data_IF_981133929129
#
_entry.id   IF_981133929129
#
_cell.length_a   1.000
_cell.length_b   1.000
_cell.length_c   1.000
_cell.angle_alpha   90.00
_cell.angle_beta   90.00
_cell.angle_gamma   90.00
#
_symmetry.space_group_name_H-M   'P 1'
#
loop_
_entity.id
_entity.type
_entity.pdbx_description
1 polymer ?
#
# COMPACT_ATOMS: atom_id res chain seq x y z
N UNK A 1 -10.68 6.98 -5.96
CA UNK A 1 -8.96 6.72 -6.14
C UNK A 1 -8.01 6.28 -4.91
N UNK A 2 -7.12 5.40 -5.09
CA UNK A 2 -6.32 5.21 -4.44
C UNK A 2 -5.17 5.41 -4.69
N UNK A 3 -4.35 5.39 -3.33
CA UNK A 3 -2.74 5.57 -3.40
C UNK A 3 -2.04 5.00 -2.58
N UNK A 4 -0.53 4.78 -2.61
CA UNK A 4 0.73 4.27 -1.82
C UNK A 4 1.06 5.68 -1.25
N UNK A 5 0.98 5.34 0.47
CA UNK A 5 1.56 6.57 1.57
C UNK A 5 2.74 6.73 1.21
N UNK A 6 3.30 5.69 0.43
CA UNK A 6 5.36 6.11 0.25
C UNK A 6 5.91 5.06 1.46
N UNK A 7 7.30 5.05 1.14
CA UNK A 7 8.00 4.37 1.96
C UNK A 7 9.34 4.90 2.38
N UNK A 8 8.92 6.44 3.12
CA UNK A 8 9.95 7.05 3.67
C UNK A 8 9.73 7.53 4.88
N UNK A 9 9.48 6.75 5.84
CA UNK A 9 9.20 7.02 7.44
C UNK A 9 8.86 8.21 7.85
N UNK A 10 7.99 9.00 6.53
CA UNK A 10 7.62 10.50 7.06
C UNK A 10 5.98 10.31 7.15
N UNK A 11 6.04 11.32 7.39
CA UNK A 11 4.19 12.22 7.02
C UNK A 11 3.57 12.28 5.62
N UNK A 12 2.71 11.16 5.88
CA UNK A 12 2.04 10.99 4.25
C UNK A 12 1.46 12.45 4.02
N UNK A 13 0.81 13.40 4.62
CA UNK A 13 0.69 14.90 4.65
C UNK A 13 1.74 15.58 3.58
N UNK A 14 3.23 15.39 3.94
CA UNK A 14 4.36 15.86 3.00
C UNK A 14 4.76 15.48 1.72
N UNK A 15 3.91 14.70 1.23
CA UNK A 15 4.05 13.66 -0.07
C UNK A 15 2.80 13.83 -0.97
N UNK A 16 2.73 13.83 -2.05
CA UNK A 16 2.24 13.89 -3.43
C UNK A 16 1.95 12.45 -4.17
N UNK A 17 1.37 11.90 -4.29
CA UNK A 17 -0.23 12.43 -4.27
C UNK A 17 -1.34 11.76 -2.69
N UNK A 18 0.15 11.62 -1.92
CA UNK A 18 -0.84 10.71 -0.45
C UNK A 18 -1.35 12.03 0.18
N UNK A 19 -0.84 13.33 0.25
CA UNK A 19 -1.40 14.24 1.20
C UNK A 19 -2.95 14.86 0.62
N UNK A 20 -3.69 14.44 -0.56
CA UNK A 20 -4.53 14.89 -1.21
C UNK A 20 -5.60 14.44 0.02
N UNK A 21 -7.01 14.99 0.54
CA UNK A 21 -7.76 14.47 1.10
C UNK A 21 -9.04 13.55 0.41
N UNK A 22 -8.92 13.60 -0.80
CA UNK A 22 -9.97 13.06 -1.35
C UNK A 22 -9.17 11.55 -2.26
N UNK A 23 -8.71 11.85 -1.74
CA UNK A 23 -7.75 10.11 -2.30
C UNK A 23 -7.80 9.10 -0.77
N UNK A 24 -8.06 7.81 -1.04
CA UNK A 24 -7.97 6.49 -0.38
C UNK A 24 -6.04 6.66 -0.12
N UNK A 25 -5.63 7.00 0.99
CA UNK A 25 -4.02 6.95 0.94
C UNK A 25 -3.54 5.22 1.81
N UNK A 26 -2.79 4.52 1.20
CA UNK A 26 -2.72 3.32 1.72
C UNK A 26 -1.53 3.33 2.75
N UNK A 27 -1.42 2.75 4.07
CA UNK A 27 -0.26 2.42 4.39
C UNK A 27 0.35 1.09 4.98
N UNK A 28 1.51 0.79 5.10
CA UNK A 28 1.51 -0.79 4.84
C UNK A 28 1.91 -1.86 6.62
N UNK A 29 1.49 -2.68 6.35
CA UNK A 29 1.51 -3.53 7.42
C UNK A 29 2.53 -4.59 7.33
N UNK A 30 2.80 -5.36 8.52
CA UNK A 30 3.40 -6.78 8.11
C UNK A 30 2.45 -7.94 8.45
N UNK A 31 3.12 -8.95 8.65
CA UNK A 31 2.37 -10.13 9.23
C UNK A 31 1.94 -10.31 10.70
N UNK A 32 2.33 -9.54 11.44
CA UNK A 32 1.76 -8.75 13.36
C UNK A 32 1.10 -7.94 12.99
N UNK A 33 0.21 -7.79 11.80
CA UNK A 33 -0.18 -6.35 12.16
C UNK A 33 0.11 -5.09 12.66
N UNK A 34 1.42 -5.07 12.21
CA UNK A 34 2.72 -3.98 12.71
C UNK A 34 2.73 -3.01 11.54
N UNK A 35 2.48 -2.09 11.85
CA UNK A 35 2.98 -0.30 10.68
C UNK A 35 4.37 -0.74 10.37
N UNK A 36 5.07 -1.06 8.84
CA UNK A 36 6.48 -1.60 8.79
C UNK A 36 6.92 -0.20 8.57
N UNK A 37 8.23 -0.24 9.42
CA UNK A 37 8.92 1.24 9.66
C UNK A 37 9.21 1.90 8.66
N UNK A 38 9.54 1.52 7.20
CA UNK A 38 9.57 2.80 6.00
C UNK A 38 7.94 3.08 5.39
N UNK A 39 6.83 2.73 5.93
CA UNK A 39 5.97 3.22 5.68
C UNK A 39 5.78 4.18 6.04
N UNK A 40 4.87 5.16 5.45
CA UNK A 40 4.67 6.92 5.59
C UNK A 40 3.18 6.78 6.81
N UNK A 41 2.85 7.84 7.63
CA UNK A 41 2.39 7.47 8.62
C UNK A 41 1.75 9.22 8.75
N UNK A 42 0.50 9.18 9.57
CA UNK A 42 0.02 10.18 10.01
C UNK A 42 -1.30 10.48 9.60
N UNK A 43 -2.22 11.49 10.03
CA UNK A 43 -3.70 11.71 9.65
C UNK A 43 -4.09 11.31 7.91
N UNK A 44 -3.52 11.81 7.62
CA UNK A 44 -3.18 11.54 5.76
C UNK A 44 -3.46 10.33 5.55
N UNK A 45 -3.21 9.13 6.03
CA UNK A 45 -3.54 7.72 6.02
C UNK A 45 -4.74 7.72 6.13
N UNK A 46 -5.36 6.81 5.46
CA UNK A 46 -6.54 6.91 5.63
C UNK A 46 -7.04 5.26 6.05
N UNK A 47 -6.19 4.14 5.44
CA UNK A 47 -6.75 3.04 5.97
C UNK A 47 -4.91 2.54 6.06
N UNK A 48 -4.24 1.02 7.00
CA UNK A 48 -3.62 0.17 6.55
C UNK A 48 -3.93 -0.95 5.69
N UNK A 49 -2.94 -1.67 5.39
CA UNK A 49 -2.89 -3.50 4.17
C UNK A 49 -2.01 -3.94 4.26
N UNK A 50 -2.04 -5.16 4.46
CA UNK A 50 -0.68 -5.64 4.34
C UNK A 50 0.76 -5.85 2.62
N UNK A 51 1.86 -5.19 3.37
CA UNK A 51 2.42 -4.60 2.08
C UNK A 51 3.98 -5.22 2.30
N UNK A 52 4.22 -5.93 3.31
CA UNK A 52 5.41 -6.25 3.71
C UNK A 52 5.72 -8.10 3.36
N UNK A 53 6.70 -8.17 2.87
CA UNK A 53 6.60 -9.72 1.84
C UNK A 53 5.64 -10.26 1.61
N UNK A 54 5.19 -9.68 0.05
CA UNK A 54 4.03 -9.79 -0.52
C UNK A 54 4.74 -10.70 -1.48
N UNK A 55 4.00 -12.20 -1.79
CA UNK A 55 4.66 -12.64 -2.85
C UNK A 55 3.71 -11.95 -3.94
N UNK A 56 4.67 -12.28 -5.28
CA UNK A 56 3.73 -11.31 -6.50
C UNK A 56 4.28 -11.73 -7.94
N UNK A 57 3.84 -11.57 -8.86
CA UNK A 57 4.71 -11.82 -10.27
C UNK A 57 5.66 -11.20 -10.02
N UNK A 58 6.83 -11.93 -10.52
CA UNK A 58 8.10 -11.88 -10.93
C UNK A 58 8.69 -10.98 -12.57
N UNK A 59 9.21 -10.31 -12.67
CA UNK A 59 9.36 -9.92 -14.19
C UNK A 59 10.46 -10.98 -14.88
N UNK A 60 11.34 -11.64 -14.40
CA UNK A 60 11.88 -12.57 -14.88
C UNK A 60 11.41 -13.54 -16.28
N UNK A 61 10.10 -13.65 -15.62
CA UNK A 61 9.65 -15.13 -16.80
C UNK A 61 8.04 -15.21 -16.74
N UNK A 62 7.08 -15.73 -17.07
CA UNK A 62 5.99 -15.31 -17.52
C UNK A 62 5.17 -16.42 -15.95
N UNK A 63 6.34 -17.18 -15.29
CA UNK A 63 6.25 -17.82 -14.53
C UNK A 63 6.72 -17.59 -13.14
N UNK A 64 7.62 -16.71 -13.29
CA UNK A 64 8.51 -15.91 -12.07
C UNK A 64 6.99 -15.48 -11.05
N UNK A 65 8.26 -15.31 -9.57
CA UNK A 65 7.24 -15.09 -8.31
C UNK A 65 8.62 -14.03 -8.29
N UNK A 66 7.61 -12.93 -7.21
CA UNK A 66 9.06 -12.26 -6.34
C UNK A 66 8.24 -11.49 -5.25
N UNK A 67 8.71 -11.79 -3.90
CA UNK A 67 8.37 -11.04 -3.06
C UNK A 67 8.94 -10.01 -2.77
N UNK A 68 8.10 -8.67 -2.51
CA UNK A 68 8.70 -7.27 -3.10
C UNK A 68 7.30 -6.60 -1.15
N UNK A 69 8.15 -5.66 -1.12
CA UNK A 69 7.66 -4.95 0.38
C UNK A 69 7.23 -3.56 0.23
N UNK A 70 6.37 -2.74 0.35
CA UNK A 70 6.27 -1.70 0.12
C UNK A 70 4.41 -0.88 0.10
N UNK A 71 4.44 -0.08 0.63
CA UNK A 71 2.75 0.81 0.29
C UNK A 71 2.42 0.71 -1.29
N UNK A 72 2.85 0.29 -2.21
CA UNK A 72 2.63 -0.04 -3.31
C UNK A 72 1.87 -1.96 -3.39
N UNK A 73 2.35 -2.89 -2.82
CA UNK A 73 1.66 -3.88 -2.76
C UNK A 73 0.66 -3.75 -1.49
N UNK A 74 0.26 -2.51 -0.69
CA UNK A 74 -0.81 -2.20 0.36
C UNK A 74 -1.39 -1.93 -0.34
N UNK A 75 -1.68 -0.92 -1.32
CA UNK A 75 -2.15 -0.31 -2.25
C UNK A 75 -3.02 -1.14 -3.29
N UNK A 76 -2.25 -2.40 -3.86
CA UNK A 76 -2.72 -2.80 -4.59
C UNK A 76 -4.10 -3.81 -3.73
N UNK A 77 -3.74 -4.38 -2.81
CA UNK A 77 -4.67 -5.12 -1.64
C UNK A 77 -6.47 -4.15 -1.38
N UNK A 78 -5.75 -3.12 -1.09
CA UNK A 78 -7.04 -2.09 -1.02
C UNK A 78 -7.68 -1.79 -2.42
N UNK A 79 -6.75 -1.59 -4.12
CA UNK A 79 -7.44 -2.01 -5.09
C UNK A 79 -8.48 -3.26 -5.05
N UNK A 80 -8.39 -4.16 -5.17
CA UNK A 80 -8.66 -5.27 -5.35
C UNK A 80 -10.02 -5.13 -4.61
N UNK A 81 -9.96 -5.26 -2.85
CA UNK A 81 -11.28 -4.76 -2.51
C UNK A 81 -12.23 -3.86 -2.77
N UNK A 82 -11.90 -2.72 -3.09
CA UNK A 82 -12.66 -1.34 -3.47
C UNK A 82 -13.48 -2.00 -5.17
N UNK A 83 -12.85 -2.92 -5.87
CA UNK A 83 -12.92 -3.22 -6.76
C UNK A 83 -14.13 -4.45 -7.05
N UNK A 84 -13.85 -5.16 -5.89
CA UNK A 84 -15.06 -6.19 -5.52
C UNK A 84 -16.09 -5.72 -5.05
N UNK A 85 -16.54 -4.48 -3.66
CA UNK A 85 -17.02 -3.47 -3.71
C UNK A 85 -18.10 -2.95 -4.64
N UNK A 86 -17.42 -2.37 -5.61
CA UNK A 86 -18.38 -1.90 -6.51
C UNK A 86 -19.06 -2.73 -7.72
N UNK A 87 -17.89 -3.92 -7.75
CA UNK A 87 -18.67 -4.85 -8.46
C UNK A 87 -20.04 -5.52 -8.48
N UNK A 88 -20.50 -5.66 -6.99
CA UNK A 88 -21.60 -5.86 -6.50
C UNK A 88 -22.47 -5.30 -6.45
#
# INVERSE_FOLDING_TARGET
PQVAAGNQKALAHTRSPASASTVITVGTLDRSDTPQQDSNHGSSVSVFAPGTHILSCGVSSTTATATKSGSSMAAAFVSGIVATVISL
#
